data_IF_923924062087
#
_entry.id   IF_923924062087
#
_cell.length_a   1.000
_cell.length_b   1.000
_cell.length_c   1.000
_cell.angle_alpha   90.00
_cell.angle_beta   90.00
_cell.angle_gamma   90.00
#
_symmetry.space_group_name_H-M   'P 1'
#
loop_
_entity.id
_entity.type
_entity.pdbx_description
1 polymer ?
#
# COMPACT_ATOMS: atom_id res chain seq x y z
N UNK A 1 -6.14 13.29 -0.87
CA UNK A 1 -4.56 12.66 0.04
C UNK A 1 -4.02 12.84 -1.08
N UNK A 2 -2.84 13.46 -0.52
CA UNK A 2 -1.11 13.02 -1.28
C UNK A 2 -0.18 12.30 -0.36
N UNK A 3 0.52 11.33 -1.16
CA UNK A 3 1.15 10.08 -0.41
C UNK A 3 2.79 10.36 -0.91
N UNK A 4 3.61 10.41 0.09
CA UNK A 4 4.76 9.94 -0.70
C UNK A 4 5.32 8.01 -0.84
N UNK A 5 5.44 7.64 -1.73
CA UNK A 5 5.83 6.27 -1.69
C UNK A 5 7.00 5.52 -2.02
N UNK A 6 7.29 4.33 -0.87
CA UNK A 6 8.14 3.75 -0.71
C UNK A 6 8.53 2.39 0.34
N UNK A 7 9.90 2.31 0.16
CA UNK A 7 10.29 1.42 1.22
C UNK A 7 11.21 1.69 1.95
N UNK A 8 11.29 1.49 3.74
CA UNK A 8 12.35 1.55 4.55
C UNK A 8 13.63 1.42 4.08
N UNK A 9 14.90 2.32 4.60
CA UNK A 9 16.01 1.85 3.98
C UNK A 9 16.84 1.82 2.72
N UNK A 10 16.03 2.06 1.72
CA UNK A 10 16.68 2.26 0.27
C UNK A 10 16.11 3.39 -0.20
N UNK A 11 16.70 4.22 -0.88
CA UNK A 11 15.68 4.91 -1.75
C UNK A 11 15.89 4.50 -3.49
N UNK A 12 16.09 3.29 -3.83
CA UNK A 12 15.83 2.53 -4.61
C UNK A 12 14.33 2.10 -5.29
N UNK A 13 13.69 2.20 -3.81
CA UNK A 13 11.88 1.55 -4.10
C UNK A 13 11.25 2.82 -3.77
N UNK A 14 11.62 4.21 -3.46
CA UNK A 14 11.19 5.35 -3.09
C UNK A 14 11.66 6.16 -2.30
N UNK A 15 10.87 7.23 -2.19
CA UNK A 15 11.48 8.64 -1.45
C UNK A 15 11.11 8.35 -0.14
N UNK A 16 10.51 7.23 -0.14
CA UNK A 16 10.21 7.36 1.71
C UNK A 16 11.61 6.68 2.18
N UNK A 17 11.86 5.69 1.65
CA UNK A 17 13.73 5.26 2.19
C UNK A 17 14.80 5.96 2.01
N UNK A 18 15.02 7.27 1.65
CA UNK A 18 16.13 8.30 1.56
C UNK A 18 16.37 8.37 2.75
N UNK A 19 15.23 9.34 3.59
CA UNK A 19 15.68 10.00 4.76
C UNK A 19 14.67 9.24 6.12
N UNK A 20 14.82 10.07 7.16
CA UNK A 20 14.18 9.72 8.00
C UNK A 20 12.79 10.29 8.13
N UNK A 21 12.09 9.34 8.54
CA UNK A 21 10.22 10.00 8.23
C UNK A 21 10.40 11.39 8.11
N UNK A 22 10.67 12.10 9.86
CA UNK A 22 10.41 13.49 9.77
C UNK A 22 10.88 14.96 8.80
N UNK A 23 11.71 14.35 8.08
CA UNK A 23 12.34 15.44 7.07
C UNK A 23 11.63 14.98 5.80
N UNK A 24 11.03 13.83 5.57
CA UNK A 24 10.17 13.14 4.31
C UNK A 24 9.01 13.75 4.79
N UNK A 25 8.15 13.92 6.05
CA UNK A 25 7.16 14.48 6.53
C UNK A 25 7.35 16.32 6.16
N UNK A 26 8.18 16.51 6.08
CA UNK A 26 8.80 18.33 5.55
C UNK A 26 8.60 18.60 4.07
N UNK A 27 8.72 17.71 3.45
CA UNK A 27 9.19 17.44 1.60
C UNK A 27 7.37 17.26 1.68
N UNK A 28 6.71 16.51 2.20
CA UNK A 28 5.44 16.05 1.63
C UNK A 28 4.14 16.91 2.06
N UNK A 29 4.26 17.83 2.82
CA UNK A 29 3.82 19.28 3.58
C UNK A 29 3.81 20.36 2.67
N UNK A 30 5.54 20.54 1.93
CA UNK A 30 5.60 21.59 1.16
C UNK A 30 4.98 20.74 -0.27
N UNK A 31 5.15 19.69 -0.44
CA UNK A 31 4.20 18.90 -2.12
C UNK A 31 2.89 19.18 -1.67
N UNK A 32 2.11 18.67 -0.62
CA UNK A 32 0.82 18.68 -0.47
C UNK A 32 0.50 19.82 -0.52
N UNK A 33 1.36 21.62 -0.38
CA UNK A 33 0.48 22.55 0.34
C UNK A 33 -0.02 23.12 -1.02
N UNK A 34 0.19 23.05 -2.68
CA UNK A 34 -0.47 23.48 -4.00
C UNK A 34 -1.59 22.65 -3.69
N UNK A 35 -2.48 21.44 -3.09
CA UNK A 35 -3.38 20.80 -3.52
C UNK A 35 -4.49 21.17 -2.18
N UNK A 36 -3.79 22.50 -1.23
CA UNK A 36 -4.83 23.12 -0.77
C UNK A 36 -5.43 23.82 -1.20
N UNK A 37 -6.73 23.96 -0.54
CA UNK A 37 -7.70 25.42 -1.16
C UNK A 37 -8.71 25.59 0.29
N UNK A 38 -9.61 26.73 0.34
CA UNK A 38 -10.29 27.09 1.14
C UNK A 38 -11.06 26.35 1.67
N UNK A 39 -11.13 25.17 2.69
CA UNK A 39 -12.12 24.27 3.22
C UNK A 39 -11.69 22.82 2.79
N UNK A 40 -10.66 22.58 2.11
CA UNK A 40 -9.66 21.29 1.54
C UNK A 40 -8.68 21.39 2.36
N UNK A 41 -8.71 20.69 3.73
CA UNK A 41 -8.09 19.86 4.22
C UNK A 41 -6.78 18.71 3.01
N UNK A 42 -5.62 18.76 3.48
CA UNK A 42 -5.16 17.81 2.44
C UNK A 42 -4.39 17.17 3.03
N UNK A 43 -5.40 16.03 3.30
CA UNK A 43 -4.60 14.51 4.49
C UNK A 43 -2.96 13.95 3.76
N UNK A 44 -2.15 13.77 4.05
CA UNK A 44 -1.39 13.57 4.07
C UNK A 44 -1.09 12.11 4.30
N UNK A 45 0.17 11.30 3.47
CA UNK A 45 0.50 10.13 3.91
C UNK A 45 1.72 9.06 3.65
N UNK A 46 2.24 7.95 4.45
CA UNK A 46 3.02 7.45 4.52
C UNK A 46 2.29 6.11 3.53
N UNK A 47 3.00 5.87 2.07
CA UNK A 47 2.54 4.39 1.61
C UNK A 47 4.13 3.81 1.45
N UNK A 48 3.97 2.61 2.94
CA UNK A 48 5.30 1.97 2.76
C UNK A 48 5.30 0.61 2.84
N UNK A 49 5.99 0.78 1.18
CA UNK A 49 6.04 -1.18 1.09
C UNK A 49 6.75 -2.14 2.27
N UNK A 50 5.97 -2.69 2.84
CA UNK A 50 6.11 -3.61 4.15
C UNK A 50 6.72 -4.72 3.41
N UNK A 51 6.05 -5.70 2.61
CA UNK A 51 6.40 -6.70 1.95
C UNK A 51 7.12 -6.54 0.68
N UNK A 52 8.35 -6.71 0.17
CA UNK A 52 9.00 -6.19 -1.08
C UNK A 52 8.93 -7.76 -1.23
N UNK A 53 8.76 -7.63 -2.88
CA UNK A 53 8.66 -8.37 -4.00
C UNK A 53 10.25 -8.54 -4.58
N UNK A 54 11.26 -9.94 -4.48
CA UNK A 54 12.17 -10.19 -4.95
C UNK A 54 12.38 -10.85 -6.11
N UNK A 55 13.24 -10.88 -7.25
CA UNK A 55 13.79 -11.08 -8.02
C UNK A 55 14.24 -12.85 -7.96
N UNK A 56 14.73 -12.87 -6.97
CA UNK A 56 15.05 -14.48 -6.57
C UNK A 56 14.25 -14.63 -4.88
N UNK A 57 13.93 -16.24 -5.42
CA UNK A 57 12.94 -16.79 -4.16
C UNK A 57 13.80 -16.91 -3.14
N UNK A 58 13.17 -16.46 -1.34
CA UNK A 58 13.51 -16.71 -0.71
C UNK A 58 13.31 -18.37 0.04
N UNK A 59 13.30 -18.39 1.55
CA UNK A 59 13.27 -20.49 2.00
C UNK A 59 11.84 -20.52 1.84
N UNK A 60 10.73 -19.83 1.70
CA UNK A 60 9.48 -20.15 1.29
C UNK A 60 9.12 -20.46 -0.11
N UNK A 61 9.76 -19.82 -0.60
CA UNK A 61 9.66 -19.62 -2.51
C UNK A 61 8.52 -18.91 -2.81
N UNK A 62 8.57 -18.08 -2.05
CA UNK A 62 7.20 -17.12 -2.37
C UNK A 62 7.85 -15.58 -2.78
N UNK A 63 9.25 -15.56 -3.47
CA UNK A 63 9.92 -14.35 -3.73
C UNK A 63 9.26 -13.49 -3.40
N UNK A 64 9.35 -12.84 -1.91
CA UNK A 64 9.03 -11.89 -1.56
C UNK A 64 9.73 -11.69 0.09
N UNK A 65 9.97 -10.62 0.62
CA UNK A 65 10.69 -10.49 2.48
C UNK A 65 9.96 -9.34 2.94
N UNK A 66 9.74 -9.63 4.20
CA UNK A 66 8.88 -8.37 5.34
C UNK A 66 10.04 -7.54 5.31
N UNK A 67 10.08 -6.04 5.21
CA UNK A 67 10.95 -5.43 6.38
C UNK A 67 10.41 -5.40 7.88
N UNK A 68 11.47 -4.99 8.76
CA UNK A 68 11.76 -4.87 9.80
C UNK A 68 10.22 -4.20 10.19
N UNK A 69 9.82 -4.89 11.41
CA UNK A 69 8.97 -4.30 12.69
C UNK A 69 9.21 -2.87 13.33
N UNK A 70 10.68 -3.04 13.39
CA UNK A 70 11.00 -1.77 14.06
C UNK A 70 10.94 -0.44 13.27
N UNK A 71 11.18 -0.55 11.95
CA UNK A 71 10.79 0.38 10.73
C UNK A 71 9.44 0.25 11.03
N UNK A 72 8.53 -0.81 10.59
CA UNK A 72 7.21 0.24 10.68
C UNK A 72 6.59 0.97 11.55
N UNK A 73 7.12 0.00 13.55
CA UNK A 73 6.37 1.21 14.61
C UNK A 73 7.62 2.91 14.21
N UNK A 74 8.84 2.70 13.87
CA UNK A 74 8.99 4.30 13.74
C UNK A 74 7.73 4.77 12.60
N UNK A 75 7.54 4.55 11.50
CA UNK A 75 6.80 5.10 10.30
C UNK A 75 4.93 5.07 11.51
N UNK A 76 4.66 4.21 12.16
CA UNK A 76 3.36 4.63 12.76
C UNK A 76 3.40 5.76 13.77
N UNK A 77 4.97 5.57 14.50
CA UNK A 77 5.13 6.87 15.73
C UNK A 77 5.29 8.35 14.78
N UNK A 78 5.94 8.04 13.59
CA UNK A 78 5.87 9.38 12.66
C UNK A 78 4.12 9.77 12.69
N UNK A 79 3.57 9.05 11.81
CA UNK A 79 2.11 9.19 11.40
C UNK A 79 1.22 9.59 12.84
N UNK A 80 1.56 9.18 13.62
CA UNK A 80 0.90 9.90 14.93
C UNK A 80 1.26 11.29 15.10
N UNK A 81 2.45 11.47 15.44
CA UNK A 81 2.89 12.96 15.53
C UNK A 81 2.82 14.07 14.75
N UNK A 82 2.53 13.24 13.36
CA UNK A 82 2.39 14.41 12.48
C UNK A 82 1.46 14.14 11.86
N UNK A 83 0.26 13.66 12.43
CA UNK A 83 -1.56 13.73 11.76
C UNK A 83 -1.27 13.20 10.86
N UNK A 84 -0.42 11.95 9.99
CA UNK A 84 -0.45 11.31 8.88
C UNK A 84 -0.89 10.65 8.75
N UNK A 85 -1.14 9.46 7.58
CA UNK A 85 -1.93 8.10 7.46
C UNK A 85 -0.55 7.56 6.87
N UNK A 86 -0.78 6.17 7.63
CA UNK A 86 0.19 5.28 6.84
C UNK A 86 -0.43 4.38 6.13
N UNK A 87 -0.15 4.15 5.04
CA UNK A 87 -0.27 3.10 4.34
C UNK A 87 0.04 1.73 3.94
N UNK A 88 0.22 0.70 4.30
CA UNK A 88 0.98 -0.52 4.31
C UNK A 88 1.09 -0.78 3.36
N UNK A 89 2.03 -0.91 2.30
CA UNK A 89 1.89 -1.89 0.42
C UNK A 89 2.44 -3.08 0.92
N UNK A 90 1.77 -3.64 0.00
CA UNK A 90 2.08 -5.24 -0.02
C UNK A 90 2.54 -5.53 -1.85
N UNK A 91 3.90 -6.11 -1.52
CA UNK A 91 3.98 -6.51 -3.04
C UNK A 91 4.65 -8.43 -2.28
N UNK A 92 3.31 -9.23 -2.59
CA UNK A 92 3.31 -10.28 -2.44
C UNK A 92 4.19 -11.65 -2.63
N UNK A 93 4.92 -11.14 -4.05
CA UNK A 93 5.46 -12.32 -4.62
C UNK A 93 4.28 -13.58 -5.21
N UNK A 94 4.56 -14.37 -5.16
CA UNK A 94 3.96 -15.81 -5.40
C UNK A 94 2.68 -16.48 -3.71
N UNK A 95 3.15 -15.07 -3.14
CA UNK A 95 2.15 -15.46 -1.91
C UNK A 95 0.65 -14.65 -2.32
N UNK A 96 -0.05 -15.08 -1.13
CA UNK A 96 -1.43 -14.17 -1.40
C UNK A 96 -1.37 -13.35 -0.72
N UNK A 97 -2.31 -11.89 -0.71
CA UNK A 97 -2.48 -11.29 -0.08
C UNK A 97 -3.37 -11.23 1.11
N UNK A 98 -3.98 -12.18 1.48
CA UNK A 98 -4.48 -12.26 2.70
C UNK A 98 -3.34 -13.10 3.58
N UNK A 99 -2.59 -13.59 3.27
CA UNK A 99 -1.54 -14.23 3.72
C UNK A 99 -0.93 -13.10 4.46
N UNK A 100 0.03 -12.31 3.49
CA UNK A 100 0.69 -11.32 3.78
C UNK A 100 0.10 -9.99 4.49
N UNK A 101 -1.12 -9.75 4.20
CA UNK A 101 -1.66 -8.79 4.95
C UNK A 101 -1.95 -9.20 6.64
N UNK A 102 -2.24 -10.55 6.74
CA UNK A 102 -2.08 -11.18 8.48
C UNK A 102 -0.97 -11.05 9.51
N UNK A 103 0.32 -10.90 8.26
CA UNK A 103 1.39 -11.02 9.25
C UNK A 103 1.25 -9.23 9.76
N UNK A 104 0.97 -8.16 8.91
CA UNK A 104 0.82 -7.15 9.42
C UNK A 104 -0.39 -6.88 9.70
N UNK A 105 -1.09 -7.72 10.40
CA UNK A 105 -2.34 -7.19 11.78
C UNK A 105 -2.14 -6.72 12.59
N UNK A 106 -1.00 -6.64 12.85
CA UNK A 106 -0.31 -6.08 14.80
C UNK A 106 -0.25 -4.55 14.14
N UNK A 107 0.30 -4.50 12.94
CA UNK A 107 -0.10 -3.00 12.55
C UNK A 107 -1.24 -1.95 12.39
N UNK A 108 -2.00 -2.82 11.71
CA UNK A 108 -3.43 -2.79 10.93
C UNK A 108 -4.07 -2.35 11.85
N UNK A 109 -4.17 -2.69 13.51
CA UNK A 109 -4.75 -2.35 14.21
C UNK A 109 -5.02 -0.40 15.13
N UNK A 110 -3.43 -0.65 14.41
CA UNK A 110 -3.58 1.37 14.81
C UNK A 110 -4.76 1.93 13.74
N UNK A 111 -5.27 2.98 14.36
CA UNK A 111 -6.09 4.04 14.06
C UNK A 111 -5.53 4.39 12.66
N UNK A 112 -4.03 5.23 12.27
CA UNK A 112 -3.96 5.92 11.88
C UNK A 112 -3.20 5.07 10.19
N UNK A 113 -2.82 3.66 10.47
CA UNK A 113 -2.74 2.54 9.52
C UNK A 113 -4.12 1.92 8.64
N UNK A 114 -3.35 2.21 7.29
CA UNK A 114 -4.18 1.47 6.13
C UNK A 114 -3.30 0.33 5.24
N UNK A 115 -4.51 0.13 4.30
CA UNK A 115 -3.41 -0.99 3.75
C UNK A 115 -3.78 -0.94 2.10
N UNK A 116 -2.58 -0.97 1.64
CA UNK A 116 -2.48 -1.02 -0.13
C UNK A 116 -2.81 -2.30 -0.40
N UNK A 117 -3.03 -2.91 -1.73
CA UNK A 117 -2.61 -4.19 -2.32
C UNK A 117 -1.65 -3.62 -3.58
N UNK A 118 -0.84 -4.44 -3.82
CA UNK A 118 -0.17 -3.74 -5.37
C UNK A 118 -0.05 -4.90 -6.32
N UNK A 119 -1.29 -5.12 -6.80
CA UNK A 119 -0.92 -6.40 -7.79
C UNK A 119 -0.06 -6.64 -8.96
N UNK A 120 1.01 -5.25 -9.52
CA UNK A 120 1.72 -5.84 -10.13
C UNK A 120 3.06 -6.53 -9.70
N UNK A 121 2.63 -7.23 -8.26
CA UNK A 121 3.53 -7.80 -7.38
C UNK A 121 3.28 -9.14 -7.13
N UNK A 122 1.59 -9.55 -7.39
CA UNK A 122 0.94 -10.53 -7.17
C UNK A 122 1.27 -12.01 -8.33
N UNK A 123 2.15 -12.69 -8.23
CA UNK A 123 2.74 -13.61 -9.34
C UNK A 123 1.85 -14.98 -8.85
N UNK A 124 1.88 -15.58 -10.83
CA UNK A 124 1.33 -16.82 -10.28
C UNK A 124 2.80 -17.93 -10.07
N UNK A 125 2.09 -19.10 -9.93
CA UNK A 125 3.22 -20.02 -9.40
C UNK A 125 4.87 -20.70 -10.00
N UNK A 126 4.64 -20.35 -11.35
CA UNK A 126 5.77 -20.11 -12.21
C UNK A 126 6.40 -18.42 -12.65
N UNK A 127 5.67 -17.72 -12.04
CA UNK A 127 6.24 -16.31 -12.32
C UNK A 127 7.28 -15.89 -11.68
N UNK A 128 7.84 -14.78 -11.99
CA UNK A 128 9.07 -14.28 -11.42
C UNK A 128 8.94 -12.88 -11.18
N UNK A 129 8.62 -12.11 -9.82
CA UNK A 129 8.88 -10.61 -9.86
C UNK A 129 9.74 -9.85 -10.89
N UNK A 130 9.44 -8.68 -11.06
CA UNK A 130 10.51 -8.26 -12.41
C UNK A 130 10.47 -8.48 -13.59
N UNK A 131 10.08 -9.74 -14.00
CA UNK A 131 10.23 -10.26 -15.55
C UNK A 131 8.43 -10.84 -16.14
N UNK A 132 7.91 -10.09 -15.57
CA UNK A 132 6.31 -10.20 -16.13
C UNK A 132 5.01 -9.34 -14.81
N UNK A 133 4.14 -8.91 -15.18
CA UNK A 133 3.21 -7.73 -14.28
C UNK A 133 2.25 -8.85 -14.08
N UNK A 134 2.26 -8.88 -12.67
CA UNK A 134 1.14 -10.10 -11.72
C UNK A 134 -0.23 -9.87 -12.47
N UNK A 135 -0.88 -10.01 -11.20
CA UNK A 135 -2.45 -9.78 -11.34
C UNK A 135 -3.05 -10.26 -10.05
N UNK A 136 -3.93 -9.51 -9.75
CA UNK A 136 -5.20 -10.26 -8.50
C UNK A 136 -6.06 -10.23 -8.66
N UNK A 137 -7.44 -11.59 -8.39
CA UNK A 137 -8.56 -11.38 -8.81
C UNK A 137 -9.64 -11.14 -7.94
N UNK A 138 -10.52 -10.37 -8.50
CA UNK A 138 -11.51 -9.33 -7.24
C UNK A 138 -12.06 -10.50 -6.32
N UNK A 139 -12.01 -12.09 -6.98
CA UNK A 139 -11.99 -12.80 -5.46
C UNK A 139 -11.22 -12.76 -4.03
N UNK A 140 -9.98 -12.85 -4.64
CA UNK A 140 -8.64 -12.39 -3.15
C UNK A 140 -8.85 -11.17 -2.87
N UNK A 141 -8.83 -9.98 -3.71
CA UNK A 141 -9.00 -8.56 -3.34
C UNK A 141 -10.67 -8.71 -2.07
N UNK A 142 -11.75 -9.12 -2.73
CA UNK A 142 -12.46 -9.13 -1.44
C UNK A 142 -12.87 -9.93 -0.06
N UNK A 143 -11.59 -10.92 -0.16
CA UNK A 143 -11.33 -11.85 0.86
C UNK A 143 -10.32 -11.15 1.47
N UNK A 144 -9.33 -9.88 1.23
CA UNK A 144 -8.72 -9.44 2.02
C UNK A 144 -9.58 -8.01 2.28
N UNK A 145 -10.34 -7.24 1.66
CA UNK A 145 -11.18 -6.12 2.21
C UNK A 145 -12.12 -6.57 3.05
N UNK A 146 -12.30 -7.92 2.98
CA UNK A 146 -13.81 -8.53 4.22
C UNK A 146 -13.20 -8.84 5.59
N UNK A 147 -11.54 -9.73 5.25
CA UNK A 147 -10.54 -9.60 6.73
C UNK A 147 -10.21 -8.23 7.25
N UNK A 148 -10.04 -7.21 6.34
CA UNK A 148 -9.59 -5.73 6.89
C UNK A 148 -10.88 -5.15 7.82
N UNK A 149 -12.12 -5.24 7.06
CA UNK A 149 -13.03 -4.54 7.93
C UNK A 149 -13.76 -5.18 8.90
N UNK A 150 -13.69 -6.50 8.99
CA UNK A 150 -13.69 -7.40 10.50
C UNK A 150 -12.75 -7.29 11.79
N UNK A 151 -11.80 -6.96 11.31
CA UNK A 151 -10.11 -6.37 11.75
C UNK A 151 -10.88 -5.03 12.52
N UNK A 152 -11.34 -4.14 11.76
CA UNK A 152 -11.49 -2.63 11.88
C UNK A 152 -13.45 -2.61 12.77
N UNK A 153 -13.71 -3.51 12.71
CA UNK A 153 -15.07 -3.42 13.56
C UNK A 153 -14.72 -4.76 14.98
N UNK A 154 -13.74 -5.48 14.81
CA UNK A 154 -13.25 -6.29 16.07
C UNK A 154 -12.70 -5.59 17.17
N UNK A 155 -12.24 -4.40 16.79
CA UNK A 155 -11.10 -3.53 17.31
C UNK A 155 -11.57 -1.91 17.63
N UNK A 156 -12.86 -1.63 17.42
CA UNK A 156 -13.35 -0.66 17.28
C UNK A 156 -13.03 0.50 16.54
N UNK A 157 -12.02 0.15 15.44
CA UNK A 157 -11.03 1.64 14.78
C UNK A 157 -11.71 2.27 13.38
N UNK A 158 -11.18 3.50 13.53
CA UNK A 158 -11.95 4.62 12.68
C UNK A 158 -12.04 3.95 10.85
N UNK A 159 -12.77 4.24 10.09
CA UNK A 159 -12.39 3.78 8.75
C UNK A 159 -11.00 3.77 8.50
N UNK A 160 -10.91 2.65 7.83
CA UNK A 160 -9.55 2.74 7.09
C UNK A 160 -9.18 2.66 5.45
N UNK A 161 -8.20 3.03 5.10
CA UNK A 161 -7.80 3.43 3.73
C UNK A 161 -7.90 2.09 3.43
N UNK A 162 -7.99 1.52 2.06
CA UNK A 162 -8.03 0.15 1.25
C UNK A 162 -7.90 0.63 -0.26
N UNK A 163 -5.99 0.28 -0.28
CA UNK A 163 -6.01 1.38 -1.79
C UNK A 163 -5.63 -0.57 -2.73
N UNK A 164 -5.58 -0.10 -3.72
CA UNK A 164 -5.52 -1.03 -4.90
C UNK A 164 -4.87 0.20 -5.72
N UNK A 165 -3.18 -0.49 -6.59
CA UNK A 165 -2.43 -0.42 -7.42
C UNK A 165 -3.22 -0.69 -8.79
N UNK A 166 -3.46 0.05 -9.67
CA UNK A 166 -4.08 -0.14 -10.43
C UNK A 166 -3.39 0.73 -11.88
N UNK A 167 -2.59 0.12 -12.88
CA UNK A 167 -2.43 1.14 -14.05
C UNK A 167 -2.73 0.33 -15.49
N UNK A 168 -2.86 -0.96 -15.18
CA UNK A 168 -3.78 -1.90 -16.73
C UNK A 168 -5.20 -2.03 -16.18
N UNK A 169 -5.63 -2.64 -17.01
CA UNK A 169 -6.91 -3.46 -16.42
C UNK A 169 -6.61 -4.84 -16.25
N UNK A 170 -5.65 -5.26 -17.12
CA UNK A 170 -5.37 -6.90 -16.65
C UNK A 170 -4.66 -7.26 -15.15
N UNK A 171 -4.50 -6.27 -14.71
CA UNK A 171 -4.06 -5.90 -13.86
C UNK A 171 -5.10 -6.67 -12.49
N UNK A 172 -6.25 -6.15 -12.55
CA UNK A 172 -7.84 -6.44 -11.78
C UNK A 172 -8.25 -6.96 -12.94
N UNK A 173 -8.54 -8.37 -13.16
CA UNK A 173 -9.99 -8.82 -14.16
C UNK A 173 -11.15 -8.82 -13.33
N UNK A 174 -11.93 -8.10 -13.65
CA UNK A 174 -12.98 -8.21 -13.10
C UNK A 174 -12.95 -6.89 -11.95
N UNK A 175 -12.53 -5.78 -12.25
CA UNK A 175 -12.55 -4.81 -10.70
C UNK A 175 -14.01 -4.19 -10.67
N UNK A 176 -14.59 -4.47 -11.42
CA UNK A 176 -16.67 -4.40 -11.11
C UNK A 176 -17.21 -5.63 -10.03
N UNK A 177 -16.42 -6.26 -9.85
CA UNK A 177 -17.03 -7.94 -8.59
C UNK A 177 -16.28 -7.19 -7.68
N UNK A 178 -15.17 -6.48 -7.41
CA UNK A 178 -14.74 -5.76 -5.96
C UNK A 178 -16.10 -4.94 -5.06
N UNK A 179 -16.03 -5.36 -4.03
CA UNK A 179 -17.34 -5.07 -3.27
C UNK A 179 -17.07 -4.19 -1.88
N UNK A 180 -17.98 -2.80 -2.21
CA UNK A 180 -17.67 -2.10 -1.54
C UNK A 180 -18.11 -2.51 -0.28
N UNK A 181 -17.43 -2.02 1.07
CA UNK A 181 -17.27 -2.54 2.49
C UNK A 181 -17.44 -1.23 3.53
N UNK A 182 -18.41 -0.72 4.11
CA UNK A 182 -18.41 0.32 4.96
C UNK A 182 -17.57 -0.12 5.87
N UNK A 183 -16.96 1.03 6.33
CA UNK A 183 -15.66 1.02 7.30
C UNK A 183 -14.23 1.01 6.77
N UNK A 184 -14.65 1.07 5.39
CA UNK A 184 -13.17 1.20 4.28
C UNK A 184 -13.50 1.83 3.49
N UNK A 185 -12.70 3.17 3.63
CA UNK A 185 -12.22 3.80 2.10
C UNK A 185 -11.77 3.45 1.06
N UNK A 186 -12.11 2.93 0.22
CA UNK A 186 -11.56 2.17 -0.54
C UNK A 186 -11.47 3.14 -2.35
N UNK A 187 -9.88 2.69 -2.26
CA UNK A 187 -9.23 4.39 -3.10
C UNK A 187 -8.68 2.74 -4.32
N UNK A 188 -8.87 3.41 -5.31
CA UNK A 188 -8.30 2.76 -6.69
C UNK A 188 -7.37 3.68 -7.63
N UNK A 189 -6.22 3.61 -7.16
CA UNK A 189 -5.14 4.62 -7.79
C UNK A 189 -4.59 4.00 -9.14
N UNK A 190 -4.91 4.96 -10.30
CA UNK A 190 -4.54 4.34 -11.47
C UNK A 190 -3.76 5.29 -12.14
N UNK A 191 -2.46 4.93 -11.77
CA UNK A 191 -0.74 5.27 -12.54
C UNK A 191 -1.45 5.58 -14.26
N UNK A 192 -1.51 6.43 -15.09
CA UNK A 192 -1.50 6.15 -16.43
C UNK A 192 -0.25 6.11 -17.08
N UNK A 193 0.31 5.24 -17.30
CA UNK A 193 1.72 5.43 -18.26
C UNK A 193 1.13 5.85 -19.25
N UNK A 194 1.04 6.99 -19.30
CA UNK A 194 0.92 7.56 -21.09
C UNK A 194 2.27 8.37 -21.40
N UNK A 195 3.05 7.84 -22.38
CA UNK A 195 3.72 8.63 -23.04
C UNK A 195 2.91 10.11 -23.64
N UNK A 196 3.22 11.49 -23.34
CA UNK A 196 3.05 12.46 -23.67
C UNK A 196 2.09 12.35 -25.22
N UNK A 197 0.96 12.70 -25.22
CA UNK A 197 0.56 13.07 -26.64
C UNK A 197 1.59 14.04 -27.50
N UNK A 198 2.14 13.76 -28.17
CA UNK A 198 2.69 14.80 -29.42
C UNK A 198 1.49 15.33 -29.95
N UNK A 199 1.33 16.48 -29.78
CA UNK A 199 0.77 17.64 -30.11
C UNK A 199 1.98 18.16 -31.62
#
# INVERSE_FOLDING_TARGET
>A
MVAYYGTAGTGALGVLGERRPDVITKKLRKAAAPFASKGIDVQIAYELIVTIADASPGQDGDYSHDIDRAAVRRYIEAAHRNKALLILDLQPGRSNFLKVAKRWAWALKDPYVGLALDPEWRMGPHQVPGRVIGSVSAREVNQVSKWLVNLQHKHNLPEKIFMLHTFRTSMLPGVARIKKRSGLAMVQHVDGFGTPARN
#
